data_IF_966526013975
#
_entry.id   IF_966526013975
#
_cell.length_a   1.000
_cell.length_b   1.000
_cell.length_c   1.000
_cell.angle_alpha   90.00
_cell.angle_beta   90.00
_cell.angle_gamma   90.00
#
_symmetry.space_group_name_H-M   'P 1'
#
loop_
_entity.id
_entity.type
_entity.pdbx_description
1 polymer ?
#
# COMPACT_ATOMS: atom_id res chain seq x y z
N UNK A 1 -6.21 -6.93 -0.85
CA UNK A 1 -5.93 -8.00 -2.05
C UNK A 1 -7.34 -8.90 -2.24
N UNK A 2 -7.99 -7.80 -4.04
CA UNK A 2 -9.32 -8.43 -3.91
C UNK A 2 -9.41 -9.20 -5.33
N UNK A 3 -8.07 -9.70 -5.63
CA UNK A 3 -7.95 -10.93 -6.74
C UNK A 3 -8.41 -12.17 -5.74
N UNK A 4 -7.83 -12.49 -4.41
CA UNK A 4 -8.30 -14.08 -4.36
C UNK A 4 -9.76 -13.86 -3.96
N UNK A 5 -10.30 -12.99 -4.05
CA UNK A 5 -12.37 -12.64 -3.79
C UNK A 5 -12.56 -13.04 -5.27
N UNK A 6 -11.70 -12.34 -5.93
CA UNK A 6 -12.68 -12.73 -7.83
C UNK A 6 -12.60 -13.68 -8.49
N UNK A 7 -10.64 -14.98 -8.08
CA UNK A 7 -10.83 -15.73 -8.01
C UNK A 7 -12.21 -16.79 -7.51
N UNK A 8 -12.57 -16.90 -6.04
CA UNK A 8 -13.79 -17.49 -5.98
C UNK A 8 -14.85 -17.37 -6.36
N UNK A 9 -14.62 -16.14 -6.87
CA UNK A 9 -16.48 -15.73 -7.63
C UNK A 9 -15.97 -16.01 -8.91
N UNK A 10 -15.38 -15.91 -9.80
CA UNK A 10 -15.36 -16.84 -10.96
C UNK A 10 -15.42 -18.23 -11.23
N UNK A 11 -14.86 -18.88 -10.20
CA UNK A 11 -14.92 -20.66 -10.12
C UNK A 11 -16.69 -20.28 -9.86
N UNK A 12 -17.32 -19.44 -8.65
CA UNK A 12 -18.79 -19.31 -8.25
C UNK A 12 -19.70 -19.11 -9.70
N UNK A 13 -19.34 -18.98 -10.82
CA UNK A 13 -20.07 -17.84 -12.09
C UNK A 13 -19.61 -19.35 -13.29
N UNK A 14 -19.55 -20.05 -12.77
CA UNK A 14 -18.70 -21.02 -14.17
C UNK A 14 -18.12 -20.07 -15.01
N UNK A 15 -17.41 -18.93 -14.87
CA UNK A 15 -16.70 -17.70 -16.16
C UNK A 15 -15.63 -17.98 -15.94
N UNK A 16 -14.78 -19.27 -16.75
CA UNK A 16 -13.81 -19.44 -17.01
C UNK A 16 -12.56 -18.16 -17.37
N UNK A 17 -12.97 -17.65 -18.15
CA UNK A 17 -12.16 -16.35 -18.52
C UNK A 17 -12.29 -15.30 -17.52
N UNK A 18 -13.62 -15.08 -16.65
CA UNK A 18 -13.13 -14.60 -15.22
C UNK A 18 -11.97 -14.91 -14.06
N UNK A 19 -12.43 -16.70 -13.97
CA UNK A 19 -11.58 -17.28 -13.69
C UNK A 19 -9.62 -17.22 -13.84
N UNK A 20 -9.58 -17.63 -15.20
CA UNK A 20 -8.33 -17.61 -15.34
C UNK A 20 -8.10 -15.82 -15.20
N UNK A 21 -8.74 -14.49 -15.53
CA UNK A 21 -7.85 -13.98 -16.01
C UNK A 21 -7.72 -13.20 -13.95
N UNK A 22 -8.68 -13.82 -12.84
CA UNK A 22 -8.24 -13.70 -11.58
C UNK A 22 -7.47 -14.02 -11.15
N UNK A 23 -7.02 -15.05 -11.38
CA UNK A 23 -5.88 -16.21 -10.77
C UNK A 23 -4.63 -15.40 -11.55
N UNK A 24 -4.59 -15.13 -12.93
CA UNK A 24 -3.47 -14.43 -13.70
C UNK A 24 -3.19 -12.73 -13.31
N UNK A 25 -4.40 -12.44 -13.23
CA UNK A 25 -3.92 -11.26 -12.63
C UNK A 25 -3.80 -11.29 -11.11
N UNK A 26 -3.70 -11.84 -10.18
CA UNK A 26 -3.63 -12.14 -8.52
C UNK A 26 -1.60 -12.51 -8.76
N UNK A 27 -1.29 -13.75 -9.61
CA UNK A 27 -0.49 -13.70 -9.76
C UNK A 27 0.82 -12.82 -10.30
N UNK A 28 0.12 -12.03 -11.09
CA UNK A 28 0.64 -11.00 -11.93
C UNK A 28 1.10 -9.99 -10.79
N UNK A 29 0.18 -9.37 -10.00
CA UNK A 29 -0.09 -8.78 -9.10
C UNK A 29 0.59 -8.49 -8.24
N UNK A 30 0.74 -9.47 -7.61
CA UNK A 30 1.66 -10.02 -6.46
C UNK A 30 3.10 -9.66 -6.68
N UNK A 31 3.46 -10.32 -7.77
CA UNK A 31 4.67 -10.56 -8.34
C UNK A 31 5.46 -9.06 -8.68
N UNK A 32 4.51 -8.34 -9.29
CA UNK A 32 4.46 -6.84 -9.18
C UNK A 32 4.19 -5.95 -8.39
N UNK A 33 3.69 -5.98 -7.42
CA UNK A 33 3.83 -5.17 -6.05
C UNK A 33 4.54 -5.58 -5.15
N UNK A 34 5.76 -6.75 -5.65
CA UNK A 34 6.72 -6.99 -4.75
C UNK A 34 7.79 -6.90 -5.46
N UNK A 35 7.62 -5.99 -6.83
CA UNK A 35 9.08 -5.66 -7.39
C UNK A 35 8.72 -4.04 -7.00
N UNK A 36 7.87 -3.15 -7.32
CA UNK A 36 7.42 -1.81 -6.97
C UNK A 36 7.64 -1.47 -5.82
N UNK A 37 7.11 -2.41 -4.90
CA UNK A 37 7.21 -1.90 -3.57
C UNK A 37 8.61 -1.93 -3.15
N UNK A 38 9.40 -2.83 -2.90
CA UNK A 38 10.35 -3.26 -2.99
C UNK A 38 11.41 -2.14 -3.56
N UNK A 39 11.19 -1.70 -4.20
CA UNK A 39 11.95 -0.55 -5.16
C UNK A 39 11.63 0.56 -4.03
N UNK A 40 10.32 1.35 -3.67
CA UNK A 40 10.10 2.09 -3.11
C UNK A 40 10.63 2.25 -1.89
N UNK A 41 10.82 1.18 -1.24
CA UNK A 41 11.12 0.73 0.47
C UNK A 41 12.93 0.95 -0.01
N UNK A 42 13.78 0.39 -0.93
CA UNK A 42 14.89 0.58 -0.92
C UNK A 42 15.61 2.15 -1.59
N UNK A 43 14.66 2.77 -2.20
CA UNK A 43 14.84 3.87 -2.20
C UNK A 43 14.73 4.98 -1.01
N UNK A 44 13.41 4.18 -0.53
CA UNK A 44 12.86 5.60 0.71
C UNK A 44 14.09 5.18 1.48
N UNK A 45 14.73 3.84 2.06
CA UNK A 45 15.84 3.26 2.80
C UNK A 45 17.08 4.14 2.62
N UNK A 46 17.38 4.74 1.85
CA UNK A 46 18.61 5.18 0.66
C UNK A 46 18.30 6.48 1.06
N UNK A 47 17.24 7.16 1.29
CA UNK A 47 17.25 8.39 1.57
C UNK A 47 17.37 8.55 3.45
N UNK A 48 16.71 7.36 3.45
CA UNK A 48 16.77 7.63 5.06
C UNK A 48 18.22 7.76 5.84
N UNK A 49 19.24 6.78 4.95
CA UNK A 49 20.28 6.28 5.25
C UNK A 49 21.43 8.03 5.08
N UNK A 50 21.43 8.60 3.70
CA UNK A 50 21.35 9.32 3.32
C UNK A 50 21.10 10.95 4.68
N UNK A 51 20.15 11.12 5.03
CA UNK A 51 19.33 12.15 5.51
C UNK A 51 19.03 12.08 7.24
N UNK A 52 19.14 10.53 8.10
CA UNK A 52 18.07 10.58 9.30
C UNK A 52 17.25 11.44 9.45
N UNK A 53 16.26 11.40 8.11
CA UNK A 53 14.84 11.98 8.73
C UNK A 53 13.60 11.07 8.27
N UNK A 54 12.97 10.50 9.07
CA UNK A 54 11.53 9.84 8.74
C UNK A 54 10.49 10.46 8.79
N UNK A 55 10.26 11.93 8.86
CA UNK A 55 9.34 12.76 8.90
C UNK A 55 9.47 13.36 7.25
N UNK A 56 8.42 12.99 6.11
CA UNK A 56 8.21 13.54 5.12
C UNK A 56 7.88 15.26 4.91
N UNK A 57 7.73 15.52 5.84
CA UNK A 57 7.33 17.13 6.17
C UNK A 57 8.92 18.09 6.74
N UNK A 58 9.72 17.44 6.71
CA UNK A 58 10.86 17.59 6.94
C UNK A 58 11.83 17.59 5.78
N UNK A 59 11.84 16.93 4.57
CA UNK A 59 11.96 16.83 3.46
C UNK A 59 11.65 17.30 2.55
N UNK A 60 12.35 17.62 1.39
CA UNK A 60 12.33 18.62 0.21
C UNK A 60 13.52 18.75 -0.84
N UNK A 61 13.32 18.44 -1.94
CA UNK A 61 14.20 19.12 -2.96
C UNK A 61 15.16 18.09 -3.24
N UNK A 62 14.85 16.98 -2.87
CA UNK A 62 16.16 16.11 -3.07
C UNK A 62 16.52 15.63 -4.09
N UNK A 63 15.24 15.85 -4.95
CA UNK A 63 16.11 15.42 -6.66
C UNK A 63 17.20 16.17 -7.40
N UNK A 64 17.63 17.07 -6.83
CA UNK A 64 18.49 18.56 -7.23
C UNK A 64 19.77 16.96 -6.54
N UNK A 65 20.00 16.83 -5.33
CA UNK A 65 20.90 15.96 -4.49
C UNK A 65 21.31 14.65 -4.79
N UNK A 66 20.09 13.71 -5.71
CA UNK A 66 19.79 12.64 -5.61
C UNK A 66 19.12 12.37 -7.09
N UNK A 67 19.43 12.61 -8.00
CA UNK A 67 18.51 12.42 -8.66
C UNK A 67 17.80 11.11 -9.22
N UNK A 68 19.21 10.26 -9.85
CA UNK A 68 19.17 8.31 -9.72
C UNK A 68 17.95 8.49 -9.06
N UNK A 69 18.21 7.87 -7.62
CA UNK A 69 17.51 7.65 -6.81
C UNK A 69 16.06 7.90 -6.44
N UNK A 70 15.58 9.48 -7.07
CA UNK A 70 14.54 10.04 -7.42
C UNK A 70 13.93 9.83 -8.32
N UNK A 71 14.65 9.56 -9.86
CA UNK A 71 14.06 9.34 -10.79
C UNK A 71 13.36 7.30 -10.91
N UNK A 72 14.30 6.75 -9.60
CA UNK A 72 13.65 5.37 -9.75
C UNK A 72 12.95 5.00 -8.71
N UNK A 73 12.45 5.98 -7.97
CA UNK A 73 11.16 6.53 -6.69
C UNK A 73 10.09 6.60 -7.64
N UNK A 74 10.24 7.72 -8.82
CA UNK A 74 9.49 8.21 -9.71
C UNK A 74 8.73 7.19 -10.47
N UNK A 75 9.53 6.31 -10.72
CA UNK A 75 9.50 5.06 -11.84
C UNK A 75 8.69 3.43 -11.01
N UNK A 76 9.14 3.44 -9.97
CA UNK A 76 8.36 2.54 -8.88
C UNK A 76 7.27 3.33 -8.76
N UNK A 77 6.64 4.70 -8.01
CA UNK A 77 5.62 5.09 -7.90
C UNK A 77 4.78 4.90 -9.16
N UNK A 78 4.70 5.79 -10.18
CA UNK A 78 4.22 5.57 -11.77
C UNK A 78 3.78 3.75 -11.76
N UNK A 79 4.70 2.96 -11.40
CA UNK A 79 3.90 1.77 -11.68
C UNK A 79 3.10 1.02 -10.59
N UNK A 80 3.62 1.66 -9.12
CA UNK A 80 2.33 0.98 -8.23
C UNK A 80 0.70 1.87 -8.54
N UNK A 81 1.04 2.99 -9.26
CA UNK A 81 -0.44 3.93 -9.98
C UNK A 81 -1.16 3.22 -11.00
N UNK A 82 -0.41 2.02 -11.46
CA UNK A 82 -0.68 1.23 -12.18
C UNK A 82 -0.67 2.14 -13.62
N UNK A 83 0.26 3.20 -13.71
CA UNK A 83 0.14 3.96 -15.43
C UNK A 83 0.79 2.47 -16.22
N UNK A 84 -0.08 2.86 -17.46
CA UNK A 84 1.30 2.78 -18.74
C UNK A 84 2.23 3.62 -18.70
N UNK A 85 3.63 3.03 -19.22
CA UNK A 85 3.75 1.73 -19.95
C UNK A 85 4.00 0.38 -18.42
N UNK A 86 3.48 0.46 -17.05
CA UNK A 86 4.72 -0.22 -16.08
C UNK A 86 4.11 -1.17 -15.73
N UNK A 87 4.81 -2.46 -15.02
CA UNK A 87 4.04 -3.52 -14.99
C UNK A 87 2.37 -3.29 -14.56
N UNK A 88 2.36 -2.78 -12.84
CA UNK A 88 1.50 -2.45 -12.21
C UNK A 88 -0.07 -2.81 -13.15
N UNK A 89 -0.05 -1.63 -13.95
CA UNK A 89 -1.16 -1.26 -15.06
C UNK A 89 -1.20 -3.19 -15.59
N UNK A 90 -0.27 -3.75 -15.83
CA UNK A 90 -0.63 -4.92 -16.70
C UNK A 90 -1.34 -6.10 -15.84
N UNK A 91 -1.57 -5.84 -14.49
CA UNK A 91 -1.69 -6.63 -13.61
C UNK A 91 -2.97 -6.07 -12.74
N UNK A 92 -3.56 -4.75 -13.32
CA UNK A 92 -4.85 -4.48 -12.93
C UNK A 92 -5.51 -4.25 -14.00
N UNK A 93 -5.00 -4.37 -14.77
CA UNK A 93 -5.79 -4.64 -16.42
C UNK A 93 -6.53 -5.75 -16.87
N UNK A 94 -5.60 -7.01 -16.07
CA UNK A 94 -6.41 -8.25 -16.71
C UNK A 94 -7.26 -8.48 -15.65
N UNK A 95 -7.33 -8.10 -14.14
CA UNK A 95 -8.72 -7.81 -13.55
C UNK A 95 -9.45 -7.05 -13.77
N UNK A 96 -9.59 -6.00 -14.60
CA UNK A 96 -10.81 -5.48 -14.95
C UNK A 96 -10.99 -6.50 -16.56
N UNK A 97 -10.34 -6.76 -17.42
CA UNK A 97 -11.02 -7.47 -18.40
C UNK A 97 -11.72 -8.27 -17.99
N UNK A 98 -11.48 -9.44 -16.43
CA UNK A 98 -11.60 -10.36 -16.30
C UNK A 98 -13.71 -9.64 -15.86
N UNK A 99 -13.44 -8.67 -15.21
CA UNK A 99 -14.88 -8.12 -14.70
C UNK A 99 -15.68 -7.65 -15.31
N UNK A 100 -14.72 -6.93 -16.40
CA UNK A 100 -15.77 -6.24 -17.28
C UNK A 100 -16.45 -7.31 -18.46
N UNK A 101 -16.00 -8.74 -18.96
CA UNK A 101 -16.01 -9.46 -19.17
C UNK A 101 -17.80 -10.18 -18.79
N UNK A 102 -17.58 -10.47 -17.49
CA UNK A 102 -18.40 -10.82 -16.46
C UNK A 102 -19.84 -9.87 -15.94
N UNK A 103 -19.64 -8.35 -16.89
CA UNK A 103 -20.75 -7.81 -16.60
C UNK A 103 -22.06 -8.58 -17.16
N UNK A 104 -22.13 -9.16 -18.17
CA UNK A 104 -23.30 -9.94 -18.96
C UNK A 104 -23.98 -10.46 -18.11
N UNK A 105 -23.80 -10.77 -17.00
CA UNK A 105 -24.17 -12.37 -16.27
C UNK A 105 -25.70 -11.61 -15.99
N UNK A 106 -26.54 -12.43 -16.33
CA UNK A 106 -28.14 -12.24 -16.24
C UNK A 106 -28.49 -12.05 -14.69
N UNK A 107 -27.62 -12.32 -13.77
CA UNK A 107 -28.21 -11.78 -12.59
C UNK A 107 -27.54 -10.50 -11.50
N UNK A 108 -29.13 -9.75 -11.15
CA UNK A 108 -28.63 -8.81 -10.70
C UNK A 108 -27.73 -8.71 -9.09
N UNK A 109 -27.65 -9.83 -9.05
CA UNK A 109 -26.64 -9.71 -7.67
C UNK A 109 -25.04 -10.04 -8.14
N UNK A 110 -24.86 -10.71 -8.58
CA UNK A 110 -23.25 -10.54 -9.73
C UNK A 110 -23.32 -9.15 -9.71
N UNK A 111 -24.57 -8.55 -10.83
CA UNK A 111 -23.94 -7.37 -11.87
C UNK A 111 -23.70 -6.38 -10.17
N UNK A 112 -24.20 -6.28 -9.22
CA UNK A 112 -24.09 -5.25 -8.07
C UNK A 112 -22.40 -5.37 -7.80
N UNK A 113 -22.22 -6.41 -7.03
CA UNK A 113 -20.77 -6.93 -6.79
C UNK A 113 -20.06 -6.99 -7.96
N UNK A 114 -19.95 -6.92 -8.81
CA UNK A 114 -19.06 -6.49 -10.20
C UNK A 114 -18.61 -4.98 -10.06
N UNK A 115 -19.97 -4.16 -10.36
CA UNK A 115 -19.72 -2.93 -10.31
C UNK A 115 -19.39 -2.42 -9.05
N UNK A 116 -19.86 -2.52 -7.64
CA UNK A 116 -18.99 -2.53 -6.46
C UNK A 116 -17.56 -2.61 -6.36
N UNK A 117 -17.58 -3.78 -6.89
CA UNK A 117 -15.56 -3.95 -7.39
C UNK A 117 -14.91 -3.45 -8.76
N UNK A 118 -15.62 -2.88 -9.71
CA UNK A 118 -14.85 -1.84 -10.40
C UNK A 118 -15.00 -0.71 -9.66
N UNK A 119 -15.64 0.11 -9.05
CA UNK A 119 -15.89 1.00 -8.39
C UNK A 119 -14.76 1.29 -7.38
N UNK A 120 -14.48 0.09 -6.41
CA UNK A 120 -13.62 -0.06 -5.12
C UNK A 120 -11.85 0.07 -5.96
N UNK A 121 -11.86 -0.80 -6.90
CA UNK A 121 -10.47 -0.71 -7.55
C UNK A 121 -10.16 0.85 -8.60
N UNK A 122 -11.01 1.61 -8.80
CA UNK A 122 -10.92 2.56 -9.42
C UNK A 122 -10.63 4.00 -8.03
N UNK A 123 -11.50 3.21 -6.88
CA UNK A 123 -10.93 4.47 -5.66
C UNK A 123 -9.97 4.07 -5.74
N UNK A 124 -9.57 2.35 -5.21
CA UNK A 124 -8.08 2.42 -4.69
C UNK A 124 -6.33 2.77 -6.04
N UNK A 125 -7.02 2.57 -6.98
CA UNK A 125 -6.43 3.65 -8.06
C UNK A 125 -6.02 4.79 -8.34
N UNK A 126 -6.70 5.73 -7.50
CA UNK A 126 -7.33 6.82 -7.56
C UNK A 126 -6.37 7.42 -6.11
N UNK A 127 -6.70 6.88 -5.38
CA UNK A 127 -5.75 6.82 -3.86
C UNK A 127 -4.66 7.02 -3.74
N UNK A 128 -3.97 5.79 -4.55
CA UNK A 128 -2.60 5.44 -4.89
C UNK A 128 -1.78 6.78 -6.06
N UNK A 129 -2.76 6.85 -6.68
CA UNK A 129 -2.00 8.39 -7.43
C UNK A 129 -1.86 9.37 -6.61
N UNK A 130 -3.06 9.69 -6.04
CA UNK A 130 -2.73 10.64 -5.01
C UNK A 130 -1.77 10.67 -3.50
N UNK A 131 -1.31 9.31 -3.16
CA UNK A 131 -0.90 9.21 -2.26
C UNK A 131 0.43 9.64 -2.78
N UNK A 132 1.51 8.90 -4.22
CA UNK A 132 2.35 8.85 -4.59
C UNK A 132 2.60 10.31 -5.46
N UNK A 133 1.63 10.87 -5.60
CA UNK A 133 1.67 12.20 -6.13
C UNK A 133 1.98 13.49 -5.04
N UNK A 134 1.85 12.95 -3.72
CA UNK A 134 2.31 13.69 -2.09
C UNK A 134 3.33 13.24 -1.93
N UNK A 135 3.51 12.07 -2.04
CA UNK A 135 4.94 11.81 -1.59
C UNK A 135 6.17 11.80 -2.47
N UNK A 136 5.96 11.90 -3.35
CA UNK A 136 6.97 12.29 -4.47
C UNK A 136 7.09 14.11 -4.51
N UNK A 137 5.83 14.65 -4.84
CA UNK A 137 6.12 16.26 -4.36
C UNK A 137 6.69 16.54 -3.05
N UNK A 138 6.50 16.44 -2.54
CA UNK A 138 6.71 17.12 -0.97
C UNK A 138 8.03 16.95 -0.80
N UNK A 139 8.64 15.01 -0.98
CA UNK A 139 10.21 14.92 -0.63
C UNK A 139 11.13 15.22 -1.45
N UNK A 140 10.71 15.27 -3.06
CA UNK A 140 11.64 15.23 -4.37
C UNK A 140 11.42 16.66 -4.52
N UNK A 141 11.00 17.33 -4.69
CA UNK A 141 10.20 18.62 -5.15
C UNK A 141 10.18 19.67 -4.32
N UNK A 142 10.61 21.28 -5.06
CA UNK A 142 10.97 22.17 -4.07
C UNK A 142 11.96 22.39 -3.58
N UNK A 143 12.33 23.33 -2.68
CA UNK A 143 13.65 23.99 -1.88
C UNK A 143 13.69 22.31 -0.49
N UNK A 144 14.87 22.09 -0.16
CA UNK A 144 15.02 22.04 1.06
C UNK A 144 14.31 22.52 2.13
N UNK A 145 13.92 21.77 2.73
CA UNK A 145 12.82 22.16 4.33
C UNK A 145 13.84 22.40 5.42
N UNK A 146 14.74 21.24 5.58
CA UNK A 146 15.73 21.22 6.64
C UNK A 146 17.11 21.20 6.24
N UNK A 147 18.35 21.56 6.76
CA UNK A 147 19.49 20.90 6.71
C UNK A 147 19.87 19.66 6.54
N UNK A 148 20.33 19.23 5.64
CA UNK A 148 20.48 18.05 5.57
C UNK A 148 22.08 17.55 6.09
N UNK A 149 22.41 16.59 7.06
CA UNK A 149 23.75 16.40 6.68
C UNK A 149 24.74 16.15 5.92
N UNK A 150 26.34 16.83 6.11
CA UNK A 150 27.21 16.95 5.27
C UNK A 150 26.95 16.77 3.59
N UNK A 151 27.31 17.07 2.48
CA UNK A 151 27.26 17.34 1.02
C UNK A 151 26.31 15.85 0.75
N UNK A 152 25.05 16.02 0.53
CA UNK A 152 24.09 14.60 0.44
C UNK A 152 24.15 14.63 -1.05
N UNK A 153 24.78 13.52 -1.42
CA UNK A 153 25.18 12.38 -2.74
C UNK A 153 24.65 11.34 -2.99
N UNK A 154 24.43 10.87 -4.30
CA UNK A 154 23.95 9.61 -4.64
C UNK A 154 25.25 8.33 -3.80
N UNK A 155 24.53 7.19 -3.61
CA UNK A 155 25.01 6.10 -2.97
C UNK A 155 25.98 5.56 -3.75
N UNK A 156 27.17 4.69 -3.34
CA UNK A 156 27.77 4.19 -4.53
C UNK A 156 27.31 3.30 -5.14
N UNK A 157 27.53 2.76 -6.22
CA UNK A 157 27.24 2.26 -7.80
C UNK A 157 26.51 1.07 -6.87
N UNK A 158 27.28 0.30 -6.03
CA UNK A 158 26.89 -1.58 -5.51
C UNK A 158 25.00 -1.03 -4.38
N UNK A 159 25.11 0.13 -4.29
CA UNK A 159 23.43 0.22 -3.70
C UNK A 159 22.39 0.49 -5.20
N UNK A 160 22.80 1.19 -6.07
CA UNK A 160 22.43 1.56 -6.98
C UNK A 160 21.93 0.31 -7.74
N UNK A 161 22.93 -0.43 -7.94
CA UNK A 161 22.47 -1.53 -9.03
C UNK A 161 21.33 -2.57 -9.08
N UNK A 162 21.09 -2.98 -7.52
CA UNK A 162 19.87 -4.01 -7.48
C UNK A 162 18.78 -2.88 -7.48
N UNK A 163 18.61 -1.56 -6.97
CA UNK A 163 17.37 -0.78 -8.03
C UNK A 163 17.39 -0.58 -9.47
N UNK A 164 18.22 -0.64 -10.02
CA UNK A 164 18.17 -0.53 -11.50
C UNK A 164 17.93 -1.88 -11.65
N UNK A 165 18.23 -2.89 -11.52
CA UNK A 165 17.65 -4.32 -11.60
C UNK A 165 16.26 -4.44 -11.54
N UNK A 166 16.16 -4.18 -10.37
CA UNK A 166 14.19 -3.93 -10.39
C UNK A 166 13.49 -3.09 -11.40
N UNK A 167 14.00 -1.61 -11.68
CA UNK A 167 13.71 -1.27 -12.44
C UNK A 167 13.62 -1.25 -13.76
N UNK A 168 14.44 -2.59 -14.02
CA UNK A 168 14.35 -2.94 -15.46
C UNK A 168 13.25 -3.87 -15.73
N UNK A 169 13.31 -4.93 -14.43
CA UNK A 169 12.02 -5.44 -14.28
C UNK A 169 10.30 -5.26 -14.70
N UNK A 170 10.52 -3.97 -13.57
CA UNK A 170 9.28 -3.53 -13.66
C UNK A 170 8.78 -2.70 -15.13
N UNK A 171 9.80 -2.21 -15.61
CA UNK A 171 9.61 -1.89 -17.12
C UNK A 171 9.55 -2.68 -18.24
N UNK A 172 10.58 -3.85 -17.90
CA UNK A 172 10.38 -5.09 -19.52
C UNK A 172 8.91 -5.96 -19.11
N UNK A 173 8.27 -5.90 -18.05
CA UNK A 173 7.10 -6.92 -17.96
C UNK A 173 5.65 -5.57 -17.76
N UNK A 174 6.00 -4.15 -18.13
CA UNK A 174 4.93 -3.76 -18.39
C UNK A 174 4.90 -3.29 -20.20
N UNK A 175 6.32 -3.80 -20.64
CA UNK A 175 6.12 -3.29 -21.74
C UNK A 175 6.22 -4.81 -22.55
N UNK A 176 6.87 -5.81 -22.40
CA UNK A 176 6.33 -7.03 -23.03
C UNK A 176 5.13 -7.93 -21.69
N UNK A 177 3.78 -7.82 -21.74
CA UNK A 177 3.39 -8.63 -20.81
C UNK A 177 2.74 -9.90 -21.49
N UNK A 178 2.74 -10.04 -22.85
CA UNK A 178 2.58 -11.46 -23.23
C UNK A 178 3.36 -12.48 -22.87
N UNK A 179 4.68 -12.26 -22.62
CA UNK A 179 5.89 -13.29 -22.03
C UNK A 179 5.60 -13.82 -20.82
N UNK A 180 5.19 -12.79 -19.89
CA UNK A 180 4.74 -13.10 -18.15
C UNK A 180 3.42 -14.16 -18.22
N UNK A 181 2.68 -13.23 -18.83
CA UNK A 181 1.35 -13.92 -19.15
C UNK A 181 1.67 -15.28 -19.83
N UNK A 182 2.29 -15.55 -20.39
CA UNK A 182 2.45 -17.33 -21.32
C UNK A 182 2.86 -18.07 -20.12
N UNK A 183 3.86 -17.45 -18.53
CA UNK A 183 5.00 -18.02 -17.73
C UNK A 183 3.67 -18.48 -17.31
N UNK A 184 2.55 -17.40 -16.35
CA UNK A 184 2.15 -17.85 -16.00
C UNK A 184 0.41 -18.89 -16.13
N UNK A 185 0.18 -18.97 -17.61
CA UNK A 185 -0.64 -20.39 -17.84
C UNK A 185 -0.87 -21.53 -17.61
N UNK A 186 0.51 -21.97 -17.30
CA UNK A 186 0.75 -23.44 -16.85
C UNK A 186 0.23 -23.52 -14.81
N UNK A 187 0.98 -22.80 -14.07
CA UNK A 187 0.41 -22.22 -12.92
C UNK A 187 -1.20 -21.98 -13.20
N UNK A 188 -1.85 -21.36 -13.92
CA UNK A 188 -3.31 -21.15 -13.66
C UNK A 188 -3.87 -22.10 -13.67
N UNK A 189 -3.48 -23.02 -15.02
CA UNK A 189 -3.84 -24.36 -15.06
C UNK A 189 -4.61 -25.55 -14.30
N UNK A 190 -3.47 -25.68 -12.95
CA UNK A 190 -3.73 -26.70 -12.57
C UNK A 190 -4.76 -25.83 -11.10
N UNK A 191 -4.88 -24.82 -11.17
CA UNK A 191 -6.27 -24.22 -10.39
C UNK A 191 -7.82 -24.38 -10.98
N UNK A 192 -7.49 -24.20 -12.55
CA UNK A 192 -8.96 -23.97 -13.33
C UNK A 192 -9.56 -24.97 -14.22
N UNK A 193 -8.50 -25.91 -14.33
CA UNK A 193 -8.71 -27.33 -15.14
C UNK A 193 -8.17 -27.17 -16.62
N UNK A 194 -7.78 -28.15 -17.11
CA UNK A 194 -7.46 -28.49 -18.54
C UNK A 194 -8.72 -28.10 -19.53
N UNK A 195 -9.71 -28.11 -19.62
CA UNK A 195 -10.29 -28.23 -20.50
C UNK A 195 -10.93 -27.16 -21.61
N UNK A 196 -10.67 -25.77 -21.01
CA UNK A 196 -11.57 -24.52 -21.77
C UNK A 196 -10.27 -23.31 -21.49
N UNK A 197 -9.30 -23.92 -20.80
CA UNK A 197 -8.18 -22.80 -20.47
C UNK A 197 -6.99 -22.17 -22.00
N UNK A 198 -7.48 -23.39 -22.97
CA UNK A 198 -6.24 -22.96 -23.86
C UNK A 198 -6.88 -22.08 -24.53
N UNK A 199 -7.91 -21.60 -25.12
CA UNK A 199 -8.31 -20.47 -25.72
C UNK A 199 -8.83 -19.32 -25.27
N UNK A 200 -9.21 -19.90 -23.96
CA UNK A 200 -9.11 -18.45 -23.16
C UNK A 200 -7.58 -17.21 -22.94
N UNK A 201 -6.54 -18.87 -22.49
CA UNK A 201 -5.16 -18.22 -22.53
C UNK A 201 -4.83 -17.84 -23.85
N UNK A 202 -5.06 -17.81 -25.12
CA UNK A 202 -4.95 -17.58 -26.10
C UNK A 202 -5.78 -15.89 -26.30
N UNK A 203 -6.65 -15.95 -26.21
CA UNK A 203 -7.56 -14.34 -26.07
C UNK A 203 -7.08 -13.80 -25.02
N UNK A 204 -6.33 -14.10 -23.94
CA UNK A 204 -5.85 -13.00 -23.25
C UNK A 204 -4.35 -12.41 -24.33
N UNK A 205 -3.75 -13.58 -24.22
CA UNK A 205 -2.45 -13.44 -24.64
C UNK A 205 -2.43 -12.04 -25.79
N UNK A 206 -3.49 -12.36 -26.72
CA UNK A 206 -3.51 -11.63 -27.82
C UNK A 206 -4.33 -10.20 -27.29
N UNK A 207 -4.67 -10.32 -26.80
CA UNK A 207 -5.44 -8.85 -25.41
C UNK A 207 -4.04 -8.43 -25.27
N UNK A 208 -2.93 -8.96 -24.66
CA UNK A 208 -1.94 -8.70 -23.85
C UNK A 208 -0.72 -7.71 -24.61
N UNK A 209 -0.57 -8.49 -26.01
CA UNK A 209 0.19 -8.09 -27.02
C UNK A 209 -0.40 -6.64 -27.57
N UNK A 210 -1.54 -6.36 -27.76
CA UNK A 210 -1.98 -4.80 -28.05
C UNK A 210 -2.20 -4.32 -26.90
N UNK A 211 -1.86 -4.77 -25.84
CA UNK A 211 -1.29 -3.71 -24.37
C UNK A 211 -0.08 -3.26 -24.82
N UNK A 212 0.71 -4.26 -24.65
CA UNK A 212 2.32 -4.29 -25.37
C UNK A 212 2.64 -3.49 -26.76
N UNK A 213 1.88 -3.31 -27.13
CA UNK A 213 2.09 -2.55 -29.01
C UNK A 213 1.18 -0.96 -28.14
N UNK A 214 0.36 -0.75 -27.46
CA UNK A 214 0.24 0.41 -27.22
C UNK A 214 1.28 1.25 -26.22
N UNK A 215 1.84 0.36 -25.00
CA UNK A 215 2.82 0.94 -24.26
C UNK A 215 4.09 0.77 -24.93
N UNK A 216 4.36 0.57 -26.59
CA UNK A 216 5.54 0.55 -27.36
C UNK A 216 5.16 2.52 -27.82
N UNK A 217 3.86 1.96 -28.59
CA UNK A 217 3.53 3.29 -29.12
C UNK A 217 3.81 4.42 -28.29
N UNK A 218 3.33 4.71 -26.81
CA UNK A 218 3.56 5.64 -25.65
C UNK A 218 4.74 5.92 -25.71
N UNK A 219 5.82 4.50 -25.16
CA UNK A 219 6.98 5.21 -25.05
C UNK A 219 7.69 5.36 -26.79
N UNK A 220 7.49 5.63 -27.88
CA UNK A 220 7.59 6.20 -28.70
C UNK A 220 7.36 7.79 -29.18
N UNK A 221 5.99 7.55 -28.60
CA UNK A 221 5.57 9.17 -28.66
C UNK A 221 6.19 10.08 -27.42
N UNK A 222 6.55 9.64 -26.32
CA UNK A 222 7.21 10.41 -25.46
C UNK A 222 8.83 10.81 -25.73
N UNK A 223 9.44 9.55 -26.42
CA UNK A 223 10.60 10.03 -27.05
C UNK A 223 10.71 10.57 -28.01
N UNK A 224 9.77 10.67 -28.91
CA UNK A 224 9.27 12.04 -30.06
C UNK A 224 9.21 13.09 -29.91
N UNK A 225 8.57 13.37 -28.66
CA UNK A 225 8.55 14.55 -28.17
C UNK A 225 9.48 15.43 -27.33
N UNK A 226 10.03 14.29 -26.83
CA UNK A 226 11.25 14.92 -26.01
C UNK A 226 12.29 15.28 -27.33
N UNK A 227 12.79 14.87 -28.36
CA UNK A 227 13.11 14.75 -29.47
C UNK A 227 13.20 15.96 -29.71
N UNK A 228 11.78 16.40 -30.69
CA UNK A 228 11.18 17.21 -30.98
C UNK A 228 11.60 18.54 -30.06
N UNK A 229 11.36 18.67 -29.00
CA UNK A 229 11.81 19.44 -28.05
C UNK A 229 13.59 19.83 -27.77
N UNK A 230 13.93 19.01 -27.79
CA UNK A 230 15.30 19.06 -27.55
C UNK A 230 16.10 19.96 -28.96
N UNK A 231 15.40 19.45 -30.32
CA UNK A 231 15.92 19.85 -31.26
C UNK A 231 15.64 21.25 -32.15
N UNK A 232 14.16 21.37 -31.55
CA UNK A 232 13.90 23.03 -31.06
C UNK A 232 14.86 23.71 -30.00
N UNK A 233 14.85 23.24 -28.85
CA UNK A 233 15.51 24.08 -27.81
C UNK A 233 17.01 24.15 -27.86
N UNK A 234 17.81 23.68 -29.35
CA UNK A 234 19.02 23.42 -29.44
C UNK A 234 19.90 24.61 -29.37
N UNK A 235 19.30 25.58 -30.07
CA UNK A 235 19.92 27.24 -29.63
C UNK A 235 19.23 28.35 -28.90
N UNK A 236 18.25 27.93 -27.95
CA UNK A 236 17.69 29.09 -26.90
C UNK A 236 18.78 28.44 -25.24
N UNK A 237 19.15 29.80 -24.89
CA UNK A 237 19.98 29.60 -24.02
C UNK A 237 18.75 30.36 -22.65
N UNK A 238 18.75 29.01 -21.88
CA UNK A 238 18.20 28.66 -20.78
C UNK A 238 18.45 30.18 -19.49
N UNK A 239 17.42 30.95 -19.47
CA UNK A 239 17.48 32.29 -18.72
C UNK A 239 16.61 31.79 -17.30
N UNK A 240 17.77 31.47 -16.28
CA UNK A 240 17.37 30.97 -15.14
C UNK A 240 16.94 32.34 -14.34
N UNK A 241 15.86 32.88 -14.45
CA UNK A 241 15.32 33.62 -13.17
C UNK A 241 14.79 33.28 -11.98
N UNK A 242 14.77 34.36 -10.93
CA UNK A 242 14.05 33.73 -9.94
C UNK A 242 12.53 33.79 -10.02
N UNK A 243 12.10 32.04 -9.50
CA UNK A 243 10.50 32.08 -9.50
C UNK A 243 9.68 33.24 -9.00
N UNK A 244 8.14 33.39 -9.31
CA UNK A 244 8.14 34.48 -8.60
C UNK A 244 7.27 34.27 -7.54
N UNK A 245 7.61 34.77 -6.06
CA UNK A 245 7.73 34.62 -5.31
C UNK A 245 6.25 35.64 -4.52
N UNK A 246 5.61 35.59 -5.45
CA UNK A 246 4.09 36.46 -4.87
C UNK A 246 4.73 38.03 -4.43
N UNK A 247 5.56 38.56 -4.07
CA UNK A 247 6.09 39.73 -3.83
C UNK A 247 7.26 39.28 -2.35
N UNK A 248 7.85 38.07 -2.06
CA UNK A 248 8.54 37.84 -1.66
C UNK A 248 9.87 38.19 -2.08
N UNK A 249 10.54 38.82 -2.05
CA UNK A 249 11.91 39.26 -1.93
C UNK A 249 13.18 37.64 -1.86
N UNK A 250 12.33 36.57 -0.72
CA UNK A 250 13.36 35.64 -0.45
C UNK A 250 12.07 34.25 -0.46
N UNK A 251 12.51 32.99 -1.31
CA UNK A 251 11.96 31.98 -1.04
C UNK A 251 12.34 31.14 0.03
N UNK A 252 11.33 31.24 1.12
CA UNK A 252 11.90 30.24 2.15
C UNK A 252 10.79 29.00 1.85
N UNK A 253 11.59 28.12 2.87
CA UNK A 253 10.96 26.56 2.77
C UNK A 253 9.40 26.98 3.25
N UNK A 254 9.20 27.55 4.45
CA UNK A 254 7.87 28.06 4.92
C UNK A 254 7.00 28.14 4.15
N UNK A 255 7.02 29.12 2.76
CA UNK A 255 5.90 29.25 1.47
C UNK A 255 5.48 27.49 0.52
N UNK A 256 6.58 26.56 1.04
CA UNK A 256 5.60 25.30 0.31
C UNK A 256 4.76 24.88 1.28
N UNK A 257 3.81 24.36 0.46
CA UNK A 257 2.70 23.32 0.78
C UNK A 257 3.01 22.34 1.29
N UNK A 258 2.41 21.82 2.68
CA UNK A 258 3.24 20.95 3.62
C UNK A 258 2.40 19.14 2.52
N UNK A 259 2.65 18.07 3.44
CA UNK A 259 2.08 17.60 2.89
C UNK A 259 0.50 17.00 3.86
N UNK A 260 0.69 17.73 4.86
CA UNK A 260 -0.75 18.07 5.69
C UNK A 260 -1.88 18.78 4.92
N UNK A 261 -1.77 20.08 4.32
CA UNK A 261 -2.02 20.69 3.21
C UNK A 261 -2.56 19.97 2.42
N UNK A 262 -1.59 19.89 1.62
CA UNK A 262 -1.60 18.77 0.21
C UNK A 262 -3.12 17.72 0.66
N UNK A 263 -2.94 17.06 1.39
CA UNK A 263 -4.07 16.28 2.21
C UNK A 263 -5.22 16.46 2.80
N UNK A 264 -5.24 17.72 3.03
CA UNK A 264 -6.59 18.63 3.54
C UNK A 264 -8.06 18.40 3.17
N UNK A 265 -8.03 18.79 1.71
CA UNK A 265 -9.13 18.62 1.02
C UNK A 265 -10.08 16.88 0.80
N UNK A 266 -9.10 16.29 1.01
CA UNK A 266 -9.70 15.00 1.24
C UNK A 266 -9.68 14.27 2.58
N UNK A 267 -8.65 14.99 3.10
CA UNK A 267 -9.13 14.33 4.75
C UNK A 267 -10.45 14.91 5.43
N UNK A 268 -10.93 16.24 4.68
CA UNK A 268 -11.63 16.58 5.07
C UNK A 268 -13.16 16.34 4.74
N UNK A 269 -12.80 15.43 3.68
CA UNK A 269 -14.44 14.42 2.57
C UNK A 269 -14.55 13.55 3.87
N UNK A 270 -13.02 12.79 4.22
CA UNK A 270 -13.21 11.20 5.27
C UNK A 270 -13.68 11.69 6.27
N UNK A 271 -13.38 12.81 6.63
CA UNK A 271 -13.87 13.26 8.15
C UNK A 271 -14.13 12.21 9.20
N UNK A 272 -15.84 11.57 8.75
CA UNK A 272 -16.55 10.71 9.34
C UNK A 272 -15.98 9.76 9.32
N UNK A 273 -14.88 9.37 9.02
CA UNK A 273 -14.13 7.86 8.99
C UNK A 273 -13.11 7.86 10.24
N UNK A 274 -12.67 9.12 9.85
CA UNK A 274 -11.59 9.55 10.72
C UNK A 274 -11.39 10.20 11.96
N UNK A 275 -10.78 9.90 13.37
CA UNK A 275 -10.81 10.82 13.91
C UNK A 275 -9.50 11.76 13.76
N UNK A 276 -9.44 12.81 14.07
CA UNK A 276 -8.10 13.93 13.95
C UNK A 276 -8.32 14.41 15.79
N UNK A 277 -7.12 14.30 16.44
CA UNK A 277 -6.65 15.26 17.09
C UNK A 277 -5.75 15.78 16.76
N UNK A 278 -6.29 16.89 17.20
CA UNK A 278 -5.43 18.49 16.65
C UNK A 278 -5.03 18.98 18.27
N UNK A 279 -3.50 19.29 18.25
CA UNK A 279 -3.20 20.29 19.55
C UNK A 279 -2.46 21.09 18.77
N UNK A 280 -3.13 22.10 19.54
CA UNK A 280 -2.92 23.63 19.15
C UNK A 280 -2.08 24.48 20.12
N UNK A 281 -1.05 25.37 20.28
CA UNK A 281 -0.72 25.83 21.44
C UNK A 281 -2.15 27.37 21.71
N UNK A 282 -2.40 27.50 23.14
CA UNK A 282 -3.10 28.90 23.07
C UNK A 282 -2.19 30.11 22.82
N UNK A 283 -3.08 31.00 22.01
CA UNK A 283 -2.50 32.34 21.54
C UNK A 283 -2.74 32.99 23.15
N UNK A 284 -1.64 33.13 24.11
CA UNK A 284 -1.58 33.72 25.34
C UNK A 284 -1.43 35.34 25.47
N UNK A 285 -0.86 36.40 24.06
CA UNK A 285 -0.27 37.79 23.67
C UNK A 285 -0.90 37.81 22.47
N UNK A 286 -0.61 39.11 22.27
CA UNK A 286 -1.12 39.90 21.22
C UNK A 286 -0.19 39.96 20.38
N UNK A 287 1.14 39.44 20.58
CA UNK A 287 2.28 38.88 19.89
C UNK A 287 3.05 37.70 20.56
N UNK A 288 2.33 36.73 20.02
CA UNK A 288 3.06 35.31 20.01
C UNK A 288 4.38 35.11 20.00
N UNK A 289 4.38 34.01 21.00
CA UNK A 289 5.97 33.07 20.50
C UNK A 289 5.76 32.48 19.41
N UNK A 290 6.78 31.09 19.41
CA UNK A 290 6.76 30.14 18.88
C UNK A 290 5.35 29.15 18.86
N UNK A 291 4.12 29.09 18.36
CA UNK A 291 3.30 28.44 18.65
C UNK A 291 2.90 27.40 17.56
N UNK A 292 3.23 26.00 18.60
CA UNK A 292 3.19 24.58 17.81
C UNK A 292 2.24 24.10 17.68
N UNK A 293 1.72 23.96 16.47
CA UNK A 293 0.53 22.66 15.75
C UNK A 293 0.72 21.22 15.81
N UNK A 294 -0.01 20.51 16.43
CA UNK A 294 0.28 18.95 16.18
C UNK A 294 -0.82 18.29 15.53
N UNK A 295 -0.73 17.65 14.63
CA UNK A 295 -1.73 17.28 14.28
C UNK A 295 -1.90 15.73 14.25
N UNK A 296 -2.73 14.75 15.04
CA UNK A 296 -2.58 12.84 15.02
C UNK A 296 -3.97 12.92 13.74
N UNK A 297 -3.38 11.61 12.70
CA UNK A 297 -4.65 10.96 12.49
C UNK A 297 -4.82 9.61 12.75
N UNK A 298 -5.90 9.22 13.44
CA UNK A 298 -6.34 8.17 14.14
C UNK A 298 -7.31 7.74 13.09
N UNK A 299 -7.56 6.28 12.78
CA UNK A 299 -8.59 5.67 12.18
C UNK A 299 -9.68 4.95 13.28
N UNK A 300 -10.73 5.34 12.88
CA UNK A 300 -12.07 5.31 14.04
C UNK A 300 -11.97 3.48 13.96
N UNK A 301 -12.00 3.21 12.75
CA UNK A 301 -12.11 1.43 12.72
C UNK A 301 -10.81 0.79 13.38
N UNK A 302 -9.93 1.30 12.99
CA UNK A 302 -8.69 0.53 13.43
C UNK A 302 -8.56 0.23 15.58
N UNK A 303 -9.50 1.80 16.05
CA UNK A 303 -8.99 1.83 17.07
C UNK A 303 -10.67 1.38 18.25
N UNK A 304 -11.79 1.22 17.19
CA UNK A 304 -12.67 0.57 17.82
C UNK A 304 -12.22 -1.48 17.55
N UNK A 305 -12.09 -1.90 16.61
CA UNK A 305 -11.68 -3.11 16.29
C UNK A 305 -10.37 -3.71 16.51
N UNK A 306 -9.38 -3.29 16.87
CA UNK A 306 -7.84 -3.12 17.36
C UNK A 306 -7.47 -2.57 18.85
N UNK A 307 -7.16 -1.35 18.99
CA UNK A 307 -7.44 -0.76 20.09
C UNK A 307 -8.03 -1.05 21.40
N UNK A 308 -9.41 -0.84 21.28
CA UNK A 308 -10.40 -1.28 22.41
C UNK A 308 -10.45 -2.60 22.63
N UNK A 309 -10.70 -3.56 21.88
CA UNK A 309 -10.35 -4.92 22.42
C UNK A 309 -9.50 -4.80 23.00
N UNK A 310 -8.28 -4.98 22.67
CA UNK A 310 -6.75 -5.20 23.02
C UNK A 310 -6.61 -4.35 24.55
N UNK A 311 -6.93 -3.06 24.32
CA UNK A 311 -6.95 -2.63 26.02
C UNK A 311 -8.11 -3.52 26.89
N UNK A 312 -9.19 -4.01 26.48
CA UNK A 312 -9.37 -4.69 27.41
C UNK A 312 -9.61 -5.66 27.68
N UNK A 313 -8.81 -6.84 27.22
CA UNK A 313 -8.14 -7.91 26.94
C UNK A 313 -6.89 -7.65 27.85
N UNK A 314 -6.18 -6.59 27.76
CA UNK A 314 -4.82 -6.14 28.42
C UNK A 314 -5.16 -5.94 29.75
N UNK A 315 -6.40 -5.18 30.05
CA UNK A 315 -7.14 -4.91 31.62
C UNK A 315 -7.08 -6.25 31.69
N UNK A 316 -7.76 -7.02 31.42
CA UNK A 316 -8.12 -8.21 32.17
C UNK A 316 -6.45 -9.14 32.26
N UNK A 317 -6.04 -9.18 31.38
CA UNK A 317 -4.74 -9.96 31.69
C UNK A 317 -4.27 -8.83 32.92
N UNK A 318 -4.26 -7.79 32.86
CA UNK A 318 -3.69 -7.31 34.17
C UNK A 318 -4.46 -7.55 35.01
N UNK A 319 -5.73 -7.95 35.39
CA UNK A 319 -5.69 -8.54 36.81
C UNK A 319 -5.30 -9.52 37.52
N UNK A 320 -4.97 -10.70 36.52
CA UNK A 320 -4.03 -11.56 37.11
C UNK A 320 -2.82 -11.66 36.99
N UNK A 321 -2.22 -10.32 37.22
CA UNK A 321 -0.57 -10.08 37.13
C UNK A 321 -0.39 -10.30 38.71
N UNK A 322 -0.93 -10.41 39.60
CA UNK A 322 -0.95 -11.03 41.14
C UNK A 322 -0.15 -12.35 40.83
N UNK A 323 -0.67 -13.07 40.36
CA UNK A 323 0.11 -14.11 40.04
C UNK A 323 1.46 -14.53 39.77
N UNK A 324 2.40 -13.16 39.18
CA UNK A 324 3.21 -13.21 39.00
C UNK A 324 3.87 -12.34 39.76
N UNK A 325 3.89 -12.50 41.08
CA UNK A 325 4.52 -11.42 42.21
C UNK A 325 6.01 -11.56 42.27
N UNK A 326 6.81 -12.92 41.76
CA UNK A 326 8.33 -13.18 41.87
C UNK A 326 8.55 -13.83 43.12
N UNK A 327 7.59 -14.11 43.56
CA UNK A 327 7.56 -15.13 44.98
C UNK A 327 7.70 -16.33 45.46
N UNK A 328 8.72 -17.12 45.36
CA UNK A 328 8.48 -18.82 45.23
C UNK A 328 7.66 -19.56 46.28
N UNK A 329 7.09 -18.70 47.58
CA UNK A 329 6.30 -18.98 48.32
C UNK A 329 4.73 -19.75 47.99
N UNK A 330 4.85 -18.15 47.39
CA UNK A 330 2.87 -18.21 46.45
C UNK A 330 2.98 -19.04 45.31
N UNK A 331 3.69 -19.52 44.19
CA UNK A 331 4.28 -20.46 43.09
C UNK A 331 3.90 -22.24 44.02
N UNK A 332 4.32 -22.19 44.82
CA UNK A 332 4.36 -23.18 45.99
C UNK A 332 2.79 -23.54 46.25
N UNK A 333 2.29 -22.78 46.62
CA UNK A 333 0.98 -22.43 47.49
C UNK A 333 -0.15 -22.50 46.53
N UNK A 334 0.11 -21.92 45.02
CA UNK A 334 -0.96 -21.87 43.79
C UNK A 334 -0.97 -23.54 43.05
N UNK A 335 0.67 -24.09 42.94
CA UNK A 335 0.56 -25.73 42.77
C UNK A 335 -0.37 -26.44 43.97
N UNK A 336 0.08 -26.30 45.10
CA UNK A 336 -1.19 -26.80 46.39
C UNK A 336 -2.36 -26.61 46.45
N UNK A 337 -2.74 -26.02 45.87
CA UNK A 337 -3.95 -25.32 45.96
C UNK A 337 -4.75 -26.05 44.68
N UNK A 338 -3.63 -25.93 43.51
CA UNK A 338 -4.48 -26.73 42.34
C UNK A 338 -4.59 -27.97 42.73
N UNK A 339 -3.66 -28.68 43.06
CA UNK A 339 -3.67 -30.30 43.28
C UNK A 339 -4.99 -30.59 44.26
N UNK A 340 -5.35 -30.08 45.56
CA UNK A 340 -6.32 -30.12 46.21
C UNK A 340 -7.42 -30.02 45.46
N UNK A 341 -7.48 -28.76 44.51
CA UNK A 341 -8.87 -28.69 43.58
C UNK A 341 -9.08 -29.76 42.62
N UNK A 342 -8.10 -30.32 41.75
CA UNK A 342 -8.26 -31.07 41.56
C UNK A 342 -8.97 -32.70 42.04
N UNK A 343 -8.35 -32.47 42.44
CA UNK A 343 -8.78 -33.56 43.85
C UNK A 343 -9.70 -33.72 43.91
N UNK A 344 -10.27 -32.77 44.96
CA UNK A 344 -11.52 -33.23 45.16
C UNK A 344 -13.03 -32.22 44.59
N UNK A 345 -12.80 -31.61 43.56
CA UNK A 345 -13.73 -31.58 42.66
C UNK A 345 -14.09 -32.70 41.73
N UNK A 346 -13.39 -33.69 41.73
CA UNK A 346 -13.95 -34.94 41.08
C UNK A 346 -14.78 -35.69 41.90
N UNK A 347 -14.27 -36.12 43.07
CA UNK A 347 -14.71 -36.58 44.58
C UNK A 347 -16.20 -35.68 44.68
N UNK A 348 -16.24 -34.56 44.81
CA UNK A 348 -17.46 -33.85 45.11
C UNK A 348 -18.84 -34.34 43.62
N UNK A 349 -18.27 -34.11 42.44
CA UNK A 349 -19.23 -34.26 41.05
C UNK A 349 -19.66 -36.38 41.34
N UNK A 350 -18.68 -36.77 41.64
CA UNK A 350 -18.83 -38.54 41.94
C UNK A 350 -20.06 -38.59 43.14
N UNK A 351 -19.39 -38.14 44.25
CA UNK A 351 -20.25 -37.88 45.44
C UNK A 351 -21.83 -37.13 44.88
N UNK A 352 -22.06 -36.29 44.42
CA UNK A 352 -23.37 -35.50 43.69
C UNK A 352 -23.95 -36.39 43.20
N UNK A 353 -23.05 -37.17 41.99
CA UNK A 353 -24.02 -38.15 40.63
C UNK A 353 -24.39 -39.35 41.71
N UNK A 354 -23.53 -39.86 43.20
CA UNK A 354 -24.09 -40.86 43.65
C UNK A 354 -25.32 -40.85 44.58
N UNK A 355 -25.17 -39.36 44.91
CA UNK A 355 -26.45 -39.00 46.20
C UNK A 355 -27.61 -39.03 45.16
N UNK A 356 -27.38 -38.24 43.82
CA UNK A 356 -28.87 -38.20 42.38
C UNK A 356 -29.20 -39.31 42.25
N UNK A 357 -28.41 -40.72 42.03
CA UNK A 357 -29.11 -41.85 42.09
C UNK A 357 -29.96 -42.70 43.35
N UNK A 358 -29.07 -42.27 44.21
CA UNK A 358 -29.89 -42.62 45.55
C UNK A 358 -31.34 -41.96 45.58
N UNK A 359 -31.26 -40.88 45.09
CA UNK A 359 -32.71 -40.60 45.37
C UNK A 359 -33.60 -40.25 44.09
N UNK A 360 -32.86 -41.02 42.74
CA UNK A 360 -34.10 -41.72 42.05
C UNK A 360 -34.31 -43.13 42.65
N UNK A 361 -34.23 -43.80 43.41
CA UNK A 361 -33.98 -45.09 44.03
C UNK A 361 -35.35 -45.38 45.11
N UNK A 362 -35.53 -44.38 45.94
CA UNK A 362 -36.13 -43.61 46.31
C UNK A 362 -37.40 -42.53 46.31
#
# INVERSE_FOLDING_TARGET
>A
YGALAWELFGKGLDNTLLEFAGFAGALMHTLNHSLFKSLLFYAAGTIYQATHIINIEKLGGLMKKMPQTSLLFLLASAAICGLPPFNGFVSEFLIYTGLFNAVHSNQLSQLVLIILSIFGLVIIGGLAIFCFTKAFGIAFLGTARSEYPGDLKEPGSGVLFPKYLIAIFIVVIGILPQVFIGAVIKPVSLFTGDTEVFQTSLFMVSTMQKVGFASWTFILLVFSVYYIKRSVSRGTVAKYSETWGCGYKTLSPKLQYTSSSFSRSYRNLIKPLLRISKHEGKIESLIPGVIKIESHVLDKIEYALIDKPLRNLKGLIGQFRFLQNGSVQFYILYGVVFIFIAITIPILINATSYLFELFKQL
#
